data_IF_082480251060
#
_entry.id   IF_082480251060
#
_cell.length_a   1.000
_cell.length_b   1.000
_cell.length_c   1.000
_cell.angle_alpha   90.00
_cell.angle_beta   90.00
_cell.angle_gamma   90.00
#
_symmetry.space_group_name_H-M   'P 1'
#
loop_
_entity.id
_entity.type
_entity.pdbx_description
1 polymer ?
#
# COMPACT_ATOMS: atom_id res chain seq x y z
N UNK A 1 58.27 11.09 44.73
CA UNK A 1 57.52 9.78 44.98
C UNK A 1 56.01 9.90 44.60
N UNK A 2 56.07 9.68 43.14
CA UNK A 2 54.40 10.07 42.80
C UNK A 2 53.32 8.71 42.38
N UNK A 3 52.57 8.22 42.97
CA UNK A 3 51.77 6.92 43.04
C UNK A 3 51.52 6.93 41.79
N UNK A 4 51.69 5.77 41.19
CA UNK A 4 51.15 5.78 39.29
C UNK A 4 49.27 5.39 40.11
N UNK A 5 48.70 6.14 39.89
CA UNK A 5 46.99 5.46 40.28
C UNK A 5 46.76 4.67 39.00
N UNK A 6 46.53 3.57 39.70
CA UNK A 6 45.78 2.29 38.52
C UNK A 6 44.43 2.67 38.40
N UNK A 7 43.89 2.10 36.78
CA UNK A 7 42.78 2.68 35.87
C UNK A 7 41.62 2.33 37.05
N UNK A 8 41.97 1.18 38.49
CA UNK A 8 40.98 0.79 38.71
C UNK A 8 40.11 1.10 40.39
N UNK A 9 41.15 2.55 39.99
CA UNK A 9 40.88 3.26 42.00
C UNK A 9 39.78 4.59 41.09
N UNK A 10 39.46 4.54 39.91
CA UNK A 10 38.73 6.05 39.55
C UNK A 10 37.34 5.78 39.91
N UNK A 11 36.34 6.87 40.71
CA UNK A 11 35.23 6.69 40.81
C UNK A 11 34.16 6.74 39.90
N UNK A 12 32.83 6.24 39.95
CA UNK A 12 32.11 6.15 38.99
C UNK A 12 31.83 7.37 38.35
N UNK A 13 31.30 8.01 39.21
CA UNK A 13 31.29 9.51 38.56
C UNK A 13 32.13 10.31 37.70
N UNK A 14 33.81 10.15 38.04
CA UNK A 14 34.22 10.54 37.04
C UNK A 14 34.03 9.90 35.50
N UNK A 15 34.69 8.47 36.08
CA UNK A 15 33.96 7.74 34.61
C UNK A 15 32.81 7.89 34.11
N UNK A 16 31.32 8.61 34.40
CA UNK A 16 30.60 8.66 33.25
C UNK A 16 30.78 10.36 33.05
N UNK A 17 31.18 11.18 33.43
CA UNK A 17 31.63 12.53 33.27
C UNK A 17 32.93 12.67 31.72
N UNK A 18 33.80 11.85 32.06
CA UNK A 18 35.07 11.09 30.79
C UNK A 18 33.46 10.29 29.34
N UNK A 19 32.78 9.65 29.46
CA UNK A 19 32.32 9.28 28.71
C UNK A 19 31.22 10.22 28.23
N UNK A 20 30.67 11.41 28.87
CA UNK A 20 29.81 12.23 28.32
C UNK A 20 30.92 13.40 27.19
N UNK A 21 32.29 13.57 27.25
CA UNK A 21 33.23 14.01 26.56
C UNK A 21 34.20 12.79 25.88
N UNK A 22 33.50 11.98 24.87
CA UNK A 22 34.26 10.86 24.54
C UNK A 22 35.55 10.98 24.74
N UNK A 23 35.94 9.16 25.19
CA UNK A 23 36.94 8.70 25.46
C UNK A 23 38.25 9.96 24.91
N UNK A 24 38.52 11.00 25.59
CA UNK A 24 39.89 11.73 25.36
C UNK A 24 41.20 10.77 25.84
N UNK A 25 41.16 9.44 24.79
CA UNK A 25 42.81 9.37 25.23
C UNK A 25 43.75 10.43 25.01
N UNK A 26 44.34 10.47 26.14
CA UNK A 26 45.47 11.72 25.91
C UNK A 26 46.33 10.89 25.89
N UNK A 27 46.73 11.76 24.06
CA UNK A 27 47.99 11.06 22.85
C UNK A 27 48.88 12.16 23.94
N UNK A 28 50.15 11.11 24.46
CA UNK A 28 51.24 11.57 24.55
C UNK A 28 51.32 12.28 23.16
N UNK A 29 51.95 13.22 22.91
CA UNK A 29 52.25 13.44 21.73
C UNK A 29 54.06 13.70 21.74
N UNK A 30 54.44 13.04 22.60
CA UNK A 30 56.14 12.87 22.50
C UNK A 30 56.52 11.27 21.46
N UNK A 31 55.46 10.72 20.79
CA UNK A 31 55.78 9.63 19.84
C UNK A 31 56.52 10.20 18.76
N UNK A 32 57.89 9.95 18.94
CA UNK A 32 58.62 9.94 17.39
C UNK A 32 57.97 9.71 16.19
N UNK A 33 57.36 10.53 15.60
CA UNK A 33 57.10 10.39 13.85
C UNK A 33 57.74 9.80 13.19
N UNK A 34 57.71 8.51 12.89
CA UNK A 34 57.94 7.65 12.23
C UNK A 34 59.03 8.49 10.89
N UNK A 35 59.93 8.32 10.60
CA UNK A 35 60.15 9.35 9.12
C UNK A 35 58.94 8.92 8.15
N UNK A 36 58.33 9.07 7.48
CA UNK A 36 57.57 8.27 6.56
C UNK A 36 58.64 8.94 5.41
N UNK A 37 59.23 8.25 4.28
CA UNK A 37 60.15 8.94 3.19
C UNK A 37 58.85 9.18 2.78
N UNK A 38 58.93 10.59 2.15
CA UNK A 38 58.08 11.34 0.77
C UNK A 38 58.14 10.33 0.18
N UNK A 39 56.59 9.31 -0.61
CA UNK A 39 56.10 9.11 -1.42
C UNK A 39 57.05 9.51 -2.85
N UNK A 40 57.87 8.88 -3.71
CA UNK A 40 58.60 9.16 -4.78
C UNK A 40 57.24 9.47 -5.70
N UNK A 41 57.54 11.03 -5.99
CA UNK A 41 56.41 11.58 -7.31
C UNK A 41 56.63 10.78 -8.29
N UNK A 42 55.91 10.29 -9.57
CA UNK A 42 56.26 10.53 -10.67
C UNK A 42 56.38 11.57 -11.27
N UNK A 43 57.49 11.27 -12.44
CA UNK A 43 57.68 12.46 -13.20
C UNK A 43 57.17 12.66 -14.36
N UNK A 44 55.81 12.18 -14.72
CA UNK A 44 54.99 12.20 -15.75
C UNK A 44 53.95 11.06 -15.10
N UNK A 45 52.65 11.43 -15.76
CA UNK A 45 51.45 11.02 -14.86
C UNK A 45 50.99 9.22 -16.07
N UNK A 46 52.10 9.29 -16.95
CA UNK A 46 51.68 8.26 -17.60
C UNK A 46 53.64 7.34 -17.52
N UNK A 47 54.25 7.00 -16.71
CA UNK A 47 55.22 6.51 -16.53
C UNK A 47 54.52 5.77 -15.09
N UNK A 48 55.10 4.34 -15.07
CA UNK A 48 55.13 3.82 -13.66
C UNK A 48 56.08 4.05 -12.45
N UNK A 49 55.71 3.78 -11.18
CA UNK A 49 56.87 4.09 -10.13
C UNK A 49 57.64 3.56 -9.86
N UNK A 50 59.13 3.58 -9.60
CA UNK A 50 59.69 2.81 -9.30
C UNK A 50 59.57 2.59 -7.55
N UNK A 51 59.48 1.52 -7.06
CA UNK A 51 59.25 0.80 -5.63
C UNK A 51 60.45 0.24 -5.09
N UNK A 52 61.30 -0.09 -3.99
CA UNK A 52 62.11 -1.09 -3.76
C UNK A 52 61.37 -1.88 -3.26
N UNK A 53 62.64 -2.97 -4.14
CA UNK A 53 61.77 -4.33 -3.92
C UNK A 53 62.29 -5.22 -1.81
N UNK A 54 62.74 -3.90 -1.48
CA UNK A 54 62.41 -4.26 0.07
C UNK A 54 61.43 -4.02 1.05
N UNK A 55 60.66 -3.30 -0.12
CA UNK A 55 59.06 -2.80 0.67
C UNK A 55 57.96 -4.03 0.43
N UNK A 56 58.18 -4.76 1.61
CA UNK A 56 56.96 -5.66 1.97
C UNK A 56 55.24 -5.64 1.69
N UNK A 57 54.69 -6.24 0.94
CA UNK A 57 52.96 -6.15 0.83
C UNK A 57 52.39 -6.30 1.68
N UNK A 58 51.23 -5.33 2.53
CA UNK A 58 50.42 -5.70 3.07
C UNK A 58 49.71 -7.18 2.98
N UNK A 59 49.63 -7.76 4.46
CA UNK A 59 48.79 -8.75 4.44
C UNK A 59 47.45 -8.29 3.93
N UNK A 60 46.62 -7.50 4.33
CA UNK A 60 45.44 -7.13 4.33
C UNK A 60 44.79 -6.65 3.08
N UNK A 61 43.95 -7.19 2.46
CA UNK A 61 43.22 -6.96 1.00
C UNK A 61 42.40 -5.94 1.55
N UNK A 62 41.71 -4.29 0.95
CA UNK A 62 40.88 -3.76 1.03
C UNK A 62 39.53 -4.08 0.37
N UNK A 63 38.63 -4.83 1.51
CA UNK A 63 37.39 -5.02 1.07
C UNK A 63 36.58 -4.24 1.11
N UNK A 64 36.07 -3.79 0.03
CA UNK A 64 34.91 -2.59 -0.46
C UNK A 64 33.86 -3.26 -0.21
N UNK A 65 33.05 -2.45 0.53
CA UNK A 65 31.42 -3.36 0.67
C UNK A 65 30.55 -2.80 -0.50
N UNK A 66 30.34 -3.79 -1.78
CA UNK A 66 30.09 -3.24 -2.78
C UNK A 66 28.20 -3.45 -2.30
N UNK A 67 27.10 -2.86 -2.54
CA UNK A 67 26.22 -2.69 -2.08
C UNK A 67 25.25 -3.75 -3.46
N UNK A 68 25.15 -4.78 -2.79
CA UNK A 68 24.48 -6.23 -3.27
C UNK A 68 23.09 -5.69 -3.82
N UNK A 69 23.10 -5.47 -5.64
CA UNK A 69 21.75 -5.50 -6.12
C UNK A 69 21.31 -7.05 -6.04
N UNK A 70 19.89 -6.73 -5.15
CA UNK A 70 19.03 -7.61 -4.96
C UNK A 70 17.88 -7.77 -5.99
N UNK A 71 17.30 -8.86 -6.85
CA UNK A 71 16.01 -9.03 -7.04
C UNK A 71 14.82 -8.22 -6.90
N UNK A 72 14.15 -7.91 -7.10
CA UNK A 72 13.04 -7.29 -5.80
C UNK A 72 11.45 -7.78 -6.96
N UNK A 73 10.97 -8.96 -6.32
CA UNK A 73 10.08 -9.08 -7.07
C UNK A 73 8.35 -8.31 -7.07
N UNK A 74 8.11 -7.44 -7.59
CA UNK A 74 7.55 -6.58 -7.93
C UNK A 74 5.62 -7.06 -6.80
N UNK A 75 5.83 -8.02 -7.09
CA UNK A 75 4.23 -8.54 -6.40
C UNK A 75 4.29 -8.65 -5.29
N UNK A 76 5.76 -8.95 -4.61
CA UNK A 76 6.07 -9.01 -3.07
C UNK A 76 6.52 -8.29 -2.08
N UNK A 77 7.08 -7.13 -2.83
CA UNK A 77 7.95 -6.14 -2.17
C UNK A 77 6.70 -5.33 -1.94
N UNK A 78 6.96 -4.48 -0.89
CA UNK A 78 6.28 -3.29 -0.32
C UNK A 78 6.65 -2.03 -1.06
N UNK A 79 7.70 -2.25 -1.71
CA UNK A 79 8.25 -0.61 -2.18
C UNK A 79 7.21 -0.60 -3.82
N UNK A 80 6.72 -1.52 -4.11
CA UNK A 80 5.95 -1.65 -5.54
C UNK A 80 4.68 -0.44 -5.08
N UNK A 81 4.10 -0.22 -4.09
CA UNK A 81 2.91 0.23 -4.02
C UNK A 81 1.78 -0.42 -3.88
N UNK A 82 0.77 0.16 -3.70
CA UNK A 82 -0.41 0.01 -3.54
C UNK A 82 -1.47 -0.25 -4.94
N UNK A 83 -2.85 -0.73 -4.43
CA UNK A 83 -3.13 -0.95 -5.62
C UNK A 83 -4.14 0.04 -6.21
N UNK A 84 -4.09 0.41 -7.34
CA UNK A 84 -5.15 1.54 -7.80
C UNK A 84 -6.01 0.73 -8.65
N UNK A 85 -7.09 0.77 -7.97
CA UNK A 85 -8.38 0.12 -8.26
C UNK A 85 -9.12 0.89 -9.59
N UNK A 86 -8.82 2.46 -10.10
CA UNK A 86 -9.23 2.93 -11.05
C UNK A 86 -8.12 2.66 -11.95
N UNK A 87 -6.85 2.65 -11.94
CA UNK A 87 -6.07 2.13 -13.05
C UNK A 87 -6.60 0.80 -13.47
N UNK A 88 -6.57 -0.77 -12.41
CA UNK A 88 -6.44 -1.57 -12.60
C UNK A 88 -7.75 -1.62 -13.42
N UNK A 89 -8.68 -1.06 -13.28
CA UNK A 89 -10.30 -1.30 -13.95
C UNK A 89 -10.35 -1.02 -15.28
N UNK A 90 -8.96 0.24 -15.64
CA UNK A 90 -8.92 0.62 -16.72
C UNK A 90 -7.71 -0.22 -17.73
N UNK A 91 -6.99 -0.56 -17.19
CA UNK A 91 -5.83 -1.74 -17.96
C UNK A 91 -6.55 -3.21 -18.14
N UNK A 92 -7.92 -3.34 -17.37
CA UNK A 92 -8.62 -4.94 -17.12
C UNK A 92 -10.02 -4.67 -17.61
N UNK A 93 -9.79 -3.33 -18.80
CA UNK A 93 -11.15 -3.40 -18.94
C UNK A 93 -12.06 -4.53 -19.95
N UNK A 94 -11.53 -5.07 -20.53
CA UNK A 94 -11.55 -6.45 -21.78
C UNK A 94 -12.19 -7.05 -20.82
N UNK A 95 -11.75 -7.69 -19.27
CA UNK A 95 -12.40 -8.46 -18.93
C UNK A 95 -13.72 -9.25 -18.85
N UNK A 96 -14.19 -6.93 -18.47
CA UNK A 96 -15.84 -7.21 -18.73
C UNK A 96 -16.25 -7.73 -20.29
N UNK A 97 -15.69 -7.75 -20.97
CA UNK A 97 -16.27 -8.54 -22.26
C UNK A 97 -16.03 -9.86 -22.35
N UNK A 98 -15.22 -10.63 -21.79
CA UNK A 98 -14.79 -11.83 -21.73
C UNK A 98 -15.83 -12.45 -20.90
N UNK A 99 -16.00 -11.86 -19.53
CA UNK A 99 -17.21 -12.24 -18.61
C UNK A 99 -18.67 -12.17 -19.25
N UNK A 100 -19.07 -11.33 -20.05
CA UNK A 100 -20.23 -11.34 -21.05
C UNK A 100 -20.55 -12.51 -22.22
N UNK A 101 -19.38 -12.93 -22.82
CA UNK A 101 -19.14 -13.53 -23.59
C UNK A 101 -19.28 -15.14 -23.05
N UNK A 102 -18.57 -15.21 -21.92
CA UNK A 102 -18.77 -16.52 -20.79
C UNK A 102 -20.65 -17.05 -20.34
N UNK A 103 -20.79 -15.76 -19.59
CA UNK A 103 -21.90 -15.86 -19.53
C UNK A 103 -22.76 -16.29 -21.45
N UNK A 104 -22.79 -15.95 -22.08
CA UNK A 104 -23.57 -16.32 -23.14
C UNK A 104 -23.24 -17.24 -23.54
N UNK A 105 -21.76 -17.87 -23.63
CA UNK A 105 -21.91 -19.13 -23.49
C UNK A 105 -22.22 -20.37 -22.73
N UNK A 106 -22.60 -19.71 -21.60
CA UNK A 106 -22.91 -21.03 -20.17
C UNK A 106 -24.44 -20.89 -20.97
N UNK A 107 -25.20 -19.46 -20.88
CA UNK A 107 -26.68 -19.76 -21.64
C UNK A 107 -26.69 -20.26 -22.69
N UNK A 108 -25.85 -21.03 -24.05
CA UNK A 108 -26.09 -21.82 -24.84
C UNK A 108 -26.10 -23.52 -24.84
N UNK A 109 -24.91 -23.12 -23.57
CA UNK A 109 -24.82 -24.91 -23.15
C UNK A 109 -25.85 -25.34 -22.91
N UNK A 110 -27.06 -24.38 -21.53
CA UNK A 110 -28.13 -24.36 -20.81
C UNK A 110 -29.19 -25.08 -21.80
N UNK A 111 -29.02 -24.13 -23.08
CA UNK A 111 -29.95 -24.63 -23.91
C UNK A 111 -29.81 -26.21 -24.29
N UNK A 112 -28.78 -26.60 -24.95
CA UNK A 112 -28.38 -27.94 -25.36
C UNK A 112 -28.13 -28.88 -24.18
N UNK A 113 -27.72 -28.70 -23.27
CA UNK A 113 -27.75 -29.68 -22.02
C UNK A 113 -29.31 -30.75 -21.98
N UNK A 114 -29.34 -32.15 -21.90
CA UNK A 114 -30.61 -32.48 -21.43
C UNK A 114 -30.70 -32.98 -20.37
N UNK A 115 -29.29 -33.64 -19.57
CA UNK A 115 -29.16 -34.01 -18.11
C UNK A 115 -29.91 -32.90 -16.90
N UNK A 116 -30.54 -33.42 -16.24
CA UNK A 116 -31.23 -32.40 -15.27
C UNK A 116 -29.71 -32.11 -14.20
N UNK A 117 -29.21 -32.79 -13.46
CA UNK A 117 -27.62 -32.33 -12.73
C UNK A 117 -27.04 -31.66 -13.27
N UNK A 118 -26.51 -31.80 -14.97
CA UNK A 118 -25.54 -30.59 -15.72
C UNK A 118 -26.49 -29.41 -15.70
N UNK A 119 -28.06 -29.60 -16.37
CA UNK A 119 -28.68 -28.31 -16.28
C UNK A 119 -29.03 -27.46 -14.70
N UNK A 120 -28.35 -27.90 -13.77
CA UNK A 120 -28.72 -27.34 -12.37
C UNK A 120 -27.37 -26.53 -12.17
N UNK A 121 -26.57 -27.24 -12.17
CA UNK A 121 -25.20 -26.57 -12.37
C UNK A 121 -25.10 -25.60 -13.09
N UNK A 122 -25.38 -25.51 -14.57
CA UNK A 122 -24.94 -24.73 -15.40
C UNK A 122 -25.92 -23.56 -14.84
N UNK A 123 -27.44 -23.70 -14.49
CA UNK A 123 -28.00 -22.90 -13.62
C UNK A 123 -27.95 -21.77 -12.33
N UNK A 124 -26.68 -22.68 -11.89
CA UNK A 124 -25.96 -22.18 -10.53
C UNK A 124 -24.75 -21.33 -11.16
N UNK A 125 -24.15 -21.52 -12.03
CA UNK A 125 -22.74 -20.98 -12.59
C UNK A 125 -23.36 -19.92 -13.24
N UNK A 126 -24.54 -19.82 -13.76
CA UNK A 126 -25.32 -18.83 -14.29
C UNK A 126 -25.43 -17.52 -13.26
N UNK A 127 -26.48 -17.94 -12.07
CA UNK A 127 -26.86 -16.91 -11.32
C UNK A 127 -25.52 -16.48 -10.48
N UNK A 128 -24.28 -17.17 -10.16
CA UNK A 128 -23.29 -16.27 -9.08
C UNK A 128 -22.95 -15.34 -10.55
N UNK A 129 -22.55 -15.70 -12.02
CA UNK A 129 -21.70 -14.90 -12.95
C UNK A 129 -22.42 -13.63 -13.13
N UNK A 130 -23.67 -13.91 -13.02
CA UNK A 130 -24.62 -13.02 -13.00
C UNK A 130 -24.60 -11.84 -12.26
N UNK A 131 -24.58 -12.64 -10.81
CA UNK A 131 -24.88 -12.33 -9.75
C UNK A 131 -23.72 -10.96 -9.72
N UNK A 132 -22.70 -11.81 -9.93
CA UNK A 132 -21.23 -10.80 -10.02
C UNK A 132 -21.07 -9.43 -11.20
N UNK A 133 -21.23 -9.67 -12.22
CA UNK A 133 -21.54 -8.51 -13.33
C UNK A 133 -22.93 -7.38 -12.43
N UNK A 134 -23.71 -7.82 -11.58
CA UNK A 134 -25.09 -6.96 -11.19
C UNK A 134 -24.46 -6.16 -10.06
N UNK A 135 -23.57 -7.16 -9.03
CA UNK A 135 -22.91 -6.34 -8.04
C UNK A 135 -21.72 -5.16 -8.43
N UNK A 136 -21.22 -5.78 -9.37
CA UNK A 136 -19.76 -4.69 -10.25
C UNK A 136 -20.78 -3.38 -10.90
N UNK A 137 -21.79 -3.62 -11.42
CA UNK A 137 -22.97 -2.49 -11.89
C UNK A 137 -23.37 -1.73 -11.12
N UNK A 138 -23.54 -2.92 -10.09
CA UNK A 138 -23.97 -1.25 -8.29
C UNK A 138 -22.63 -0.79 -7.56
N UNK A 139 -21.38 -1.18 -7.72
CA UNK A 139 -20.70 -0.26 -7.42
C UNK A 139 -20.62 1.03 -7.99
N UNK A 140 -20.45 0.03 -9.46
CA UNK A 140 -19.86 0.97 -10.34
C UNK A 140 -20.57 2.50 -10.75
N UNK A 141 -22.27 2.23 -10.54
CA UNK A 141 -22.81 3.85 -10.32
C UNK A 141 -23.03 4.30 -9.02
N UNK A 142 -22.41 3.67 -8.03
CA UNK A 142 -22.50 4.22 -6.78
C UNK A 142 -20.83 5.15 -6.83
N UNK A 143 -19.68 4.49 -7.51
CA UNK A 143 -18.79 4.98 -7.34
C UNK A 143 -18.75 6.18 -8.82
N UNK A 144 -19.44 6.02 -9.81
CA UNK A 144 -19.29 7.26 -10.85
C UNK A 144 -20.43 8.83 -9.81
N UNK A 145 -21.63 8.47 -9.04
CA UNK A 145 -22.44 9.36 -8.81
C UNK A 145 -21.49 10.10 -7.34
N UNK A 146 -20.44 9.18 -7.14
CA UNK A 146 -19.24 9.88 -6.18
C UNK A 146 -18.16 11.04 -6.55
N UNK A 147 -17.58 10.06 -7.91
CA UNK A 147 -16.53 10.75 -8.81
C UNK A 147 -17.55 11.75 -9.38
N UNK A 148 -18.71 11.93 -10.00
CA UNK A 148 -19.47 13.07 -10.54
C UNK A 148 -19.22 14.08 -9.61
N UNK A 149 -19.71 13.96 -8.30
CA UNK A 149 -19.81 15.01 -7.15
C UNK A 149 -18.62 15.81 -7.01
N UNK A 150 -17.34 14.74 -6.79
CA UNK A 150 -15.88 15.03 -6.81
C UNK A 150 -15.38 16.27 -7.62
N UNK A 151 -15.83 15.64 -8.80
CA UNK A 151 -15.50 16.55 -10.31
C UNK A 151 -15.98 17.90 -10.34
N UNK A 152 -17.68 17.82 -9.97
CA UNK A 152 -18.76 19.20 -9.25
C UNK A 152 -17.89 20.30 -9.17
N UNK A 153 -17.09 19.94 -7.68
CA UNK A 153 -16.40 20.45 -6.44
C UNK A 153 -15.31 20.79 -6.82
N UNK A 154 -14.63 20.64 -7.71
CA UNK A 154 -13.23 20.58 -8.01
C UNK A 154 -13.65 21.70 -9.57
N UNK A 155 -14.48 22.10 -10.42
CA UNK A 155 -14.89 22.87 -10.94
C UNK A 155 -15.72 23.96 -10.26
N UNK A 156 -16.23 23.76 -9.00
CA UNK A 156 -16.87 25.15 -8.66
C UNK A 156 -15.53 26.16 -7.91
N UNK A 157 -14.55 25.16 -7.33
CA UNK A 157 -13.12 25.64 -6.89
C UNK A 157 -12.58 25.84 -7.88
N UNK A 158 -12.24 25.45 -9.05
CA UNK A 158 -11.67 26.63 -10.09
C UNK A 158 -12.56 27.96 -10.19
N UNK A 159 -13.94 27.69 -10.41
CA UNK A 159 -14.59 28.74 -10.57
C UNK A 159 -14.81 29.81 -9.01
N UNK A 160 -13.51 29.79 -7.99
CA UNK A 160 -13.65 30.47 -7.11
C UNK A 160 -14.33 30.25 -5.77
N UNK A 161 -14.76 28.62 -6.05
CA UNK A 161 -15.50 28.49 -4.42
C UNK A 161 -14.60 28.14 -3.43
N UNK A 162 -14.31 28.13 -2.30
CA UNK A 162 -13.82 27.26 -0.76
C UNK A 162 -13.82 26.06 -1.51
N UNK A 163 -12.56 25.01 -1.41
CA UNK A 163 -12.50 23.78 -1.26
C UNK A 163 -13.28 22.94 -0.20
N UNK A 164 -14.29 22.28 -0.64
CA UNK A 164 -15.35 21.34 -0.02
C UNK A 164 -15.12 20.24 -0.20
N UNK A 165 -14.33 19.06 0.78
CA UNK A 165 -14.94 17.81 0.57
C UNK A 165 -15.68 17.38 1.53
N UNK A 166 -16.57 15.89 0.68
CA UNK A 166 -18.18 15.56 1.47
C UNK A 166 -17.29 14.95 2.72
N UNK A 167 -18.21 15.20 4.06
CA UNK A 167 -18.05 14.25 5.17
C UNK A 167 -18.36 12.55 5.00
N UNK A 168 -18.43 12.18 5.79
CA UNK A 168 -18.66 10.21 5.63
C UNK A 168 -19.97 10.32 5.69
N UNK A 169 -20.92 10.66 6.32
CA UNK A 169 -22.56 11.35 6.33
C UNK A 169 -22.76 11.77 5.41
N UNK A 170 -22.49 12.27 4.42
CA UNK A 170 -22.88 12.84 3.15
C UNK A 170 -21.91 12.22 1.95
N UNK A 171 -21.16 11.15 1.97
CA UNK A 171 -21.09 10.14 0.98
C UNK A 171 -21.81 9.20 0.94
N UNK A 172 -22.49 8.79 2.19
CA UNK A 172 -23.59 7.57 2.83
C UNK A 172 -24.73 8.30 1.57
N UNK A 173 -25.17 9.68 1.95
CA UNK A 173 -26.23 9.86 1.47
C UNK A 173 -26.53 10.42 0.16
N UNK A 174 -25.72 10.39 -0.69
CA UNK A 174 -25.33 10.25 -2.07
C UNK A 174 -25.11 8.79 -2.72
N UNK A 175 -24.46 7.45 -1.30
CA UNK A 175 -24.73 6.30 -2.16
C UNK A 175 -26.40 5.79 -2.11
N UNK A 176 -27.15 6.40 -1.11
CA UNK A 176 -28.39 6.09 -0.85
C UNK A 176 -29.20 6.75 -1.83
N UNK A 177 -29.02 7.94 -2.57
CA UNK A 177 -29.98 8.51 -3.71
C UNK A 177 -29.32 7.67 -4.53
N UNK A 178 -28.51 7.24 -5.13
CA UNK A 178 -27.87 7.05 -6.03
C UNK A 178 -28.42 5.35 -6.23
N UNK A 179 -28.48 4.45 -5.08
CA UNK A 179 -29.50 3.33 -5.20
C UNK A 179 -30.90 3.49 -5.08
N UNK A 180 -31.45 4.27 -4.69
CA UNK A 180 -33.52 4.45 -4.74
C UNK A 180 -33.33 4.82 -6.33
N UNK A 181 -32.20 5.90 -6.90
CA UNK A 181 -32.94 5.94 -8.46
C UNK A 181 -32.56 4.57 -8.78
N UNK A 182 -31.25 3.85 -9.19
CA UNK A 182 -31.54 2.20 -9.35
C UNK A 182 -32.99 1.50 -9.14
N UNK A 183 -33.51 1.92 -8.17
CA UNK A 183 -34.44 0.85 -7.82
C UNK A 183 -35.68 1.45 -8.02
N UNK A 184 -35.79 2.86 -8.59
CA UNK A 184 -36.79 3.81 -9.01
C UNK A 184 -36.76 3.06 -11.06
N UNK A 185 -35.69 3.80 -11.58
CA UNK A 185 -35.51 2.86 -12.87
C UNK A 185 -35.91 1.66 -13.05
N UNK A 186 -35.63 0.41 -12.26
CA UNK A 186 -36.04 -1.16 -12.33
C UNK A 186 -36.91 -1.06 -11.75
N UNK A 187 -38.21 0.08 -11.35
CA UNK A 187 -39.64 -0.41 -10.58
C UNK A 187 -39.44 -1.02 -9.80
N UNK A 188 -38.37 -1.46 -9.17
CA UNK A 188 -38.58 -2.37 -7.51
C UNK A 188 -39.17 -1.28 -6.48
N UNK A 189 -38.50 -0.02 -6.35
CA UNK A 189 -38.83 0.74 -5.48
C UNK A 189 -39.99 0.44 -4.70
N UNK A 190 -41.52 0.36 -4.91
CA UNK A 190 -42.34 0.01 -4.37
C UNK A 190 -42.28 -0.87 -3.40
N UNK A 191 -41.81 -1.78 -4.17
CA UNK A 191 -41.31 -3.19 -2.95
C UNK A 191 -40.03 -3.00 -2.32
N UNK A 192 -39.40 -2.34 -2.56
CA UNK A 192 -38.84 -2.06 -1.43
C UNK A 192 -38.76 -1.37 -0.44
N UNK A 193 -39.78 -0.51 -0.62
CA UNK A 193 -40.02 0.35 0.30
C UNK A 193 -41.44 -0.24 1.04
N UNK A 194 -42.04 -1.30 0.77
CA UNK A 194 -43.21 -2.16 1.55
C UNK A 194 -42.39 -2.70 2.50
N UNK A 195 -41.41 -3.63 1.98
CA UNK A 195 -40.36 -4.84 2.61
C UNK A 195 -39.90 -4.17 3.59
N UNK A 196 -39.12 -2.12 3.47
CA UNK A 196 -38.67 -1.54 4.93
C UNK A 196 -39.66 -1.30 5.55
N UNK A 197 -41.08 -1.18 5.66
CA UNK A 197 -41.85 -0.35 5.98
C UNK A 197 -42.46 -1.65 6.90
N UNK A 198 -42.67 -2.91 6.40
CA UNK A 198 -42.78 -4.09 7.29
C UNK A 198 -41.57 -4.43 8.19
N UNK A 199 -40.42 -4.16 8.10
CA UNK A 199 -39.37 -4.61 8.67
C UNK A 199 -39.04 -3.36 10.07
N UNK A 200 -39.75 -2.41 9.70
CA UNK A 200 -39.49 -1.10 10.83
C UNK A 200 -40.73 -1.32 11.45
N UNK A 201 -41.72 -2.14 11.29
CA UNK A 201 -42.86 -1.97 11.80
C UNK A 201 -42.66 -3.43 12.96
N UNK A 202 -42.33 -3.99 12.28
CA UNK A 202 -41.28 -5.59 13.00
C UNK A 202 -40.40 -5.46 14.22
N UNK A 203 -39.51 -4.23 13.93
CA UNK A 203 -38.86 -3.13 15.20
C UNK A 203 -39.53 -2.53 15.60
N UNK A 204 -40.70 -1.73 15.66
CA UNK A 204 -41.38 -1.04 16.65
C UNK A 204 -41.99 -1.60 17.58
N UNK A 205 -42.67 -3.24 16.84
CA UNK A 205 -43.15 -3.68 17.39
C UNK A 205 -42.58 -4.60 18.95
N UNK A 206 -41.45 -4.69 18.97
CA UNK A 206 -40.59 -4.71 19.48
C UNK A 206 -40.94 -4.14 20.63
N UNK A 207 -40.62 -2.83 21.06
CA UNK A 207 -40.73 -1.96 22.06
C UNK A 207 -41.83 -1.64 22.11
N UNK A 208 -43.43 -1.95 21.70
CA UNK A 208 -44.28 -1.96 22.10
C UNK A 208 -44.92 -2.78 23.29
N UNK A 209 -45.53 -2.85 24.09
CA UNK A 209 -46.47 -3.71 25.37
C UNK A 209 -47.16 -4.52 24.58
N UNK A 210 -46.51 -5.99 24.77
CA UNK A 210 -47.36 -7.39 24.31
C UNK A 210 -48.92 -7.07 25.37
N UNK A 211 -48.84 -6.76 25.89
CA UNK A 211 -50.43 -6.29 26.97
C UNK A 211 -50.82 -5.30 26.94
N UNK A 212 -51.55 -5.07 26.55
CA UNK A 212 -52.53 -3.79 26.86
C UNK A 212 -53.14 -3.41 28.27
N UNK A 213 -52.75 -2.64 29.35
CA UNK A 213 -53.33 -2.72 30.33
C UNK A 213 -54.29 -1.42 30.12
#
# INVERSE_FOLDING_TARGET
MEQVSHARDVPLEERLRLQKQGFATQKNDAAHKPFIPRRAQRENKNQPLELSSKRAVGRFRQVVEVKKKRALDPRFEAQSGRLNEDLFHKSYAFLDEYKHRELQQLKQQLKQTKSAAKRDELKHEIAVRQQDVTEKQKRDKIQSALTKRKREEREAVASGKGAFYLKRKDKKTLELQAKFQDLQETGRLSKFMAKKRKKNASKDHRWLPTQRK
#
